data_IF_677859565898
#
_entry.id   IF_677859565898
#
_cell.length_a   1.000
_cell.length_b   1.000
_cell.length_c   1.000
_cell.angle_alpha   90.00
_cell.angle_beta   90.00
_cell.angle_gamma   90.00
#
_symmetry.space_group_name_H-M   'P 1'
#
loop_
_entity.id
_entity.type
_entity.pdbx_description
1 polymer ?
#
# COMPACT_ATOMS: atom_id res chain seq x y z
N UNK A 1 43.94 32.54 1.23
CA UNK A 1 42.65 33.53 1.70
C UNK A 1 41.22 32.90 1.42
N UNK A 2 41.01 32.30 2.34
CA UNK A 2 39.25 32.34 2.01
C UNK A 2 38.75 30.87 2.80
N UNK A 3 38.32 31.12 3.75
CA UNK A 3 37.36 30.11 4.75
C UNK A 3 35.88 30.09 4.12
N UNK A 4 35.70 28.70 3.97
CA UNK A 4 34.14 28.23 5.28
C UNK A 4 33.90 27.10 4.53
N UNK A 5 33.65 26.03 5.70
CA UNK A 5 32.36 25.41 6.14
C UNK A 5 32.08 24.16 5.75
N UNK A 6 32.61 22.94 6.25
CA UNK A 6 31.49 22.29 6.81
C UNK A 6 30.28 21.28 6.86
N UNK A 7 30.18 20.60 5.47
CA UNK A 7 29.24 19.86 5.39
C UNK A 7 29.03 18.26 6.10
N UNK A 8 28.78 18.63 7.42
CA UNK A 8 28.49 17.93 8.53
C UNK A 8 27.87 16.70 8.05
N UNK A 9 28.12 15.40 7.25
CA UNK A 9 27.19 14.32 7.27
C UNK A 9 27.14 13.19 8.26
N UNK A 10 25.56 14.03 8.77
CA UNK A 10 25.14 13.59 9.81
C UNK A 10 24.57 11.87 9.16
N UNK A 11 25.44 11.12 9.90
CA UNK A 11 24.85 9.69 9.38
C UNK A 11 23.76 9.57 10.47
N UNK A 12 22.63 9.76 10.30
CA UNK A 12 21.23 9.93 11.61
C UNK A 12 20.99 8.25 11.29
N UNK A 13 21.63 7.75 12.24
CA UNK A 13 20.35 6.22 13.08
C UNK A 13 20.55 5.58 12.40
N UNK A 14 21.23 4.27 12.85
CA UNK A 14 21.08 2.80 11.98
C UNK A 14 19.38 2.31 12.60
N UNK A 15 18.77 3.40 12.06
CA UNK A 15 17.32 3.16 11.91
C UNK A 15 16.50 2.07 10.74
N UNK A 16 16.12 1.33 11.07
CA UNK A 16 15.08 0.27 9.92
C UNK A 16 14.35 1.27 9.02
N UNK A 17 14.69 1.08 7.71
CA UNK A 17 13.54 2.31 6.53
C UNK A 17 12.55 1.38 6.77
N UNK A 18 11.30 2.47 6.64
CA UNK A 18 9.76 2.10 6.39
C UNK A 18 9.85 1.06 5.57
N UNK A 19 8.96 -0.33 5.21
CA UNK A 19 8.84 -0.97 4.41
C UNK A 19 7.50 -1.63 4.36
N UNK A 20 6.82 -2.07 3.25
CA UNK A 20 6.00 -2.91 3.32
C UNK A 20 5.94 -3.97 2.46
N UNK A 21 5.67 -5.06 3.53
CA UNK A 21 6.23 -6.57 2.49
C UNK A 21 5.40 -7.39 2.52
N UNK A 22 5.34 -7.26 1.28
CA UNK A 22 4.32 -7.81 0.43
C UNK A 22 4.14 -9.67 0.62
N UNK A 23 2.93 -9.65 0.69
CA UNK A 23 2.81 -11.77 0.84
C UNK A 23 2.55 -12.01 -0.02
N UNK A 24 1.36 -11.58 -0.96
CA UNK A 24 0.29 -11.83 -1.95
C UNK A 24 -0.29 -10.67 -2.86
N UNK A 25 -0.10 -10.85 -4.11
CA UNK A 25 -0.80 -10.30 -4.96
C UNK A 25 -1.64 -10.93 -5.84
N UNK A 26 -3.01 -11.23 -5.47
CA UNK A 26 -4.03 -11.99 -6.35
C UNK A 26 -5.02 -11.01 -6.96
N UNK A 27 -5.26 -11.57 -8.36
CA UNK A 27 -5.88 -10.70 -9.73
C UNK A 27 -6.95 -11.77 -9.54
N UNK A 28 -8.40 -11.02 -9.43
CA UNK A 28 -9.20 -11.79 -10.23
C UNK A 28 -10.44 -10.95 -10.77
N UNK A 29 -11.41 -11.76 -12.27
CA UNK A 29 -11.92 -10.81 -12.74
C UNK A 29 -13.37 -11.18 -12.36
N UNK A 30 -14.22 -10.19 -12.25
CA UNK A 30 -15.84 -10.61 -12.45
C UNK A 30 -16.31 -9.63 -13.29
N UNK A 31 -17.19 -10.90 -14.48
CA UNK A 31 -17.64 -10.65 -16.01
C UNK A 31 -18.69 -9.71 -15.49
N UNK A 32 -18.75 -8.52 -16.34
CA UNK A 32 -18.41 -8.29 -17.46
C UNK A 32 -16.97 -7.56 -17.67
N UNK A 33 -16.72 -6.69 -16.44
CA UNK A 33 -16.36 -5.08 -16.65
C UNK A 33 -15.80 -4.79 -15.88
N UNK A 34 -15.42 -5.35 -14.41
CA UNK A 34 -14.79 -5.08 -13.10
C UNK A 34 -13.28 -5.99 -12.45
N UNK A 35 -12.04 -5.74 -12.80
CA UNK A 35 -11.27 -6.12 -12.11
C UNK A 35 -10.53 -5.98 -10.65
N UNK A 36 -10.30 -6.91 -10.34
CA UNK A 36 -9.49 -6.71 -8.31
C UNK A 36 -8.58 -7.27 -8.79
N UNK A 37 -7.68 -6.51 -7.85
CA UNK A 37 -6.52 -7.04 -7.46
C UNK A 37 -5.97 -6.98 -5.70
N UNK A 38 -6.46 -8.38 -5.04
CA UNK A 38 -5.91 -8.24 -3.21
C UNK A 38 -4.33 -8.19 -3.51
N UNK A 39 -4.14 -7.09 -2.50
CA UNK A 39 -2.58 -6.92 -2.32
C UNK A 39 -2.88 -7.65 -0.60
N UNK A 40 -1.82 -8.17 -0.12
CA UNK A 40 -1.99 -8.64 1.11
C UNK A 40 -0.25 -7.96 1.61
N UNK A 41 -0.22 -7.35 2.23
CA UNK A 41 0.96 -6.73 3.37
C UNK A 41 1.25 -6.78 4.54
N UNK A 42 2.35 -6.27 5.23
CA UNK A 42 2.87 -5.85 6.38
C UNK A 42 3.52 -4.94 6.64
N UNK A 43 2.92 -3.74 7.37
CA UNK A 43 4.01 -2.62 7.27
C UNK A 43 5.29 -2.93 8.55
N UNK A 44 6.58 -2.91 8.20
CA UNK A 44 7.64 -2.58 9.00
C UNK A 44 8.32 -1.27 9.54
N UNK A 45 8.56 -1.02 10.58
CA UNK A 45 9.21 0.18 11.50
C UNK A 45 8.36 1.73 11.23
N UNK A 46 7.20 1.43 10.72
CA UNK A 46 6.16 2.47 10.84
C UNK A 46 6.05 2.91 11.77
N UNK A 47 5.49 4.57 11.76
CA UNK A 47 5.40 5.02 13.26
C UNK A 47 4.32 5.24 13.77
N UNK A 48 4.00 5.29 14.94
CA UNK A 48 2.42 5.26 15.62
C UNK A 48 1.64 6.05 14.89
N UNK A 49 0.79 5.52 14.62
CA UNK A 49 -0.68 6.70 14.05
C UNK A 49 -0.49 6.79 12.73
N UNK A 50 0.37 6.09 12.31
CA UNK A 50 0.33 6.44 10.81
C UNK A 50 -0.75 5.53 10.19
N UNK A 51 -0.61 6.72 8.75
CA UNK A 51 -2.38 6.79 8.33
C UNK A 51 -1.83 6.16 6.77
N UNK A 52 -2.23 4.91 6.39
CA UNK A 52 -2.29 4.66 4.93
C UNK A 52 -3.23 5.85 3.94
N UNK A 53 -2.97 6.70 3.21
CA UNK A 53 -3.62 7.38 2.21
C UNK A 53 -4.55 6.45 1.35
N UNK A 54 -3.66 6.24 0.35
CA UNK A 54 -4.04 5.25 -0.59
C UNK A 54 -2.94 4.07 -1.57
N UNK A 55 -3.24 3.31 -2.07
CA UNK A 55 -2.80 2.59 -2.70
C UNK A 55 -2.87 2.44 -4.24
N UNK A 56 -1.96 2.72 -4.98
CA UNK A 56 -2.26 2.96 -6.41
C UNK A 56 -1.15 1.56 -6.90
N UNK A 57 -1.46 0.82 -8.21
CA UNK A 57 -1.02 0.10 -8.97
C UNK A 57 -0.56 0.92 -10.39
N UNK A 58 0.84 1.16 -10.55
CA UNK A 58 1.52 1.87 -11.63
C UNK A 58 0.08 3.62 -11.96
N UNK A 59 -0.11 3.68 -13.23
CA UNK A 59 -1.13 5.03 -13.82
C UNK A 59 -2.76 4.67 -14.00
N UNK A 60 -3.15 3.63 -13.22
CA UNK A 60 -4.40 2.68 -13.27
C UNK A 60 -5.23 3.32 -12.61
N UNK A 61 -6.23 3.99 -13.16
CA UNK A 61 -7.68 4.82 -12.05
C UNK A 61 -8.09 3.61 -11.55
N UNK A 62 -8.79 4.13 -10.21
CA UNK A 62 -8.85 2.92 -9.30
C UNK A 62 -10.21 3.56 -8.85
N UNK A 63 -11.80 2.83 -8.93
CA UNK A 63 -12.89 3.58 -8.55
C UNK A 63 -13.02 2.85 -6.78
N UNK A 64 -12.06 1.99 -6.83
CA UNK A 64 -12.52 2.07 -4.88
C UNK A 64 -10.96 1.16 -4.77
N UNK A 65 -10.65 1.32 -3.13
CA UNK A 65 -9.56 1.10 -2.58
C UNK A 65 -9.83 0.71 -1.12
N UNK A 66 -10.23 -0.79 -0.55
CA UNK A 66 -10.81 -0.92 0.76
C UNK A 66 -9.61 -2.21 1.93
N UNK A 67 -9.94 -1.89 2.56
CA UNK A 67 -9.77 -2.90 3.61
C UNK A 67 -10.57 -4.37 3.81
N UNK A 68 -10.25 -5.91 3.79
CA UNK A 68 -10.95 -6.55 3.91
C UNK A 68 -10.72 -7.35 5.01
N UNK A 69 -11.70 -7.91 5.62
CA UNK A 69 -11.48 -8.82 6.62
C UNK A 69 -10.98 -10.54 5.74
N UNK A 70 -9.57 -10.61 5.46
CA UNK A 70 -9.12 -11.85 4.70
C UNK A 70 -9.06 -13.33 5.31
N UNK A 71 -10.16 -13.78 5.24
CA UNK A 71 -10.29 -15.21 6.23
C UNK A 71 -10.62 -16.19 4.98
N UNK A 72 -9.49 -16.91 4.52
CA UNK A 72 -9.56 -17.96 4.14
C UNK A 72 -10.18 -18.31 2.44
N UNK A 73 -10.72 -17.03 2.32
CA UNK A 73 -11.68 -17.28 0.97
C UNK A 73 -11.42 -16.15 0.14
N UNK A 74 -11.37 -16.32 -1.39
CA UNK A 74 -11.13 -15.70 -2.10
C UNK A 74 -12.31 -16.06 -3.22
N UNK A 75 -13.12 -14.79 -3.10
CA UNK A 75 -13.60 -14.43 -4.06
C UNK A 75 -14.50 -13.42 -3.83
N UNK A 76 -14.80 -12.79 -4.99
CA UNK A 76 -14.92 -11.44 -5.89
C UNK A 76 -16.53 -10.84 -4.56
N UNK A 77 -17.19 -11.66 -4.84
CA UNK A 77 -18.33 -11.83 -3.87
C UNK A 77 -18.38 -11.33 -2.58
N UNK A 78 -17.71 -12.21 -1.66
CA UNK A 78 -17.18 -12.19 -0.59
C UNK A 78 -16.48 -11.12 -0.12
N UNK A 79 -15.54 -10.32 -1.17
CA UNK A 79 -14.86 -9.00 -1.12
C UNK A 79 -15.85 -7.83 -0.33
N UNK A 80 -16.60 -7.51 -1.12
CA UNK A 80 -17.63 -6.71 -1.08
C UNK A 80 -18.35 -6.41 0.21
N UNK A 81 -18.56 -8.31 0.84
CA UNK A 81 -19.49 -8.63 2.11
C UNK A 81 -18.46 -7.67 3.18
N UNK A 82 -16.95 -8.40 3.06
CA UNK A 82 -16.02 -8.29 4.10
C UNK A 82 -15.08 -7.01 3.85
N UNK A 83 -15.57 -5.86 3.26
CA UNK A 83 -15.01 -5.16 3.51
C UNK A 83 -15.27 -4.26 5.09
N UNK A 84 -13.88 -4.20 5.35
CA UNK A 84 -14.07 -3.32 6.67
C UNK A 84 -13.78 -2.10 6.94
N UNK A 85 -13.30 -0.81 5.86
CA UNK A 85 -13.16 0.66 5.60
C UNK A 85 -12.55 0.76 4.38
N UNK A 86 -12.75 1.92 3.69
CA UNK A 86 -12.38 2.42 2.47
C UNK A 86 -10.70 3.48 3.01
N UNK A 87 -9.76 3.37 2.33
CA UNK A 87 -8.65 4.76 2.38
C UNK A 87 -9.19 5.56 2.83
N UNK A 88 -8.64 6.63 3.25
CA UNK A 88 -7.51 6.42 4.09
C UNK A 88 -7.42 5.60 5.47
N UNK A 89 -6.83 5.02 6.10
CA UNK A 89 -7.35 4.22 7.51
C UNK A 89 -5.72 4.21 8.26
N UNK A 90 -6.06 4.69 9.51
CA UNK A 90 -4.87 4.21 10.44
C UNK A 90 -4.29 2.34 10.44
N UNK A 91 -2.94 2.17 10.04
CA UNK A 91 -2.11 1.28 10.20
C UNK A 91 -0.90 1.27 11.27
N UNK A 92 -1.03 0.19 11.72
CA UNK A 92 0.00 -0.42 13.16
C UNK A 92 1.07 -1.19 12.70
N UNK A 93 2.27 -1.09 12.64
CA UNK A 93 3.36 -2.06 12.38
C UNK A 93 3.21 -3.62 12.80
N UNK A 94 3.96 -4.05 12.25
CA UNK A 94 3.76 -5.83 12.46
C UNK A 94 2.37 -6.23 12.12
N UNK A 95 1.19 -5.29 11.85
CA UNK A 95 0.19 -6.04 11.47
C UNK A 95 -0.35 -6.23 10.15
N UNK A 96 -0.86 -7.56 10.06
CA UNK A 96 -1.41 -8.10 8.83
C UNK A 96 -1.96 -7.40 7.76
N UNK A 97 -2.42 -6.41 6.49
CA UNK A 97 -3.51 -6.00 5.70
C UNK A 97 -4.03 -6.68 4.45
N UNK A 98 -5.39 -6.54 4.24
CA UNK A 98 -5.67 -7.13 2.99
C UNK A 98 -6.32 -6.18 2.17
N UNK A 99 -5.56 -5.37 1.21
CA UNK A 99 -6.69 -4.44 0.78
C UNK A 99 -6.96 -4.45 -1.17
N UNK A 100 -8.18 -4.60 -1.16
CA UNK A 100 -8.35 -4.71 -2.74
C UNK A 100 -8.97 -3.44 -3.53
N UNK A 101 -7.72 -3.87 -4.52
CA UNK A 101 -7.62 -2.00 -5.48
C UNK A 101 -9.31 -2.69 -6.99
N UNK A 102 -9.67 -2.24 -7.03
CA UNK A 102 -11.00 -1.83 -7.68
C UNK A 102 -10.92 -1.48 -9.33
N UNK A 103 -10.80 -1.67 -10.01
CA UNK A 103 -10.87 -0.80 -11.66
C UNK A 103 -11.62 -1.28 -12.90
N UNK A 104 -12.41 -0.24 -13.88
CA UNK A 104 -12.83 -1.18 -15.06
C UNK A 104 -11.80 -1.18 -16.00
N UNK A 105 -10.23 -0.98 -15.85
CA UNK A 105 -9.58 -1.11 -16.42
C UNK A 105 -8.64 -2.82 -16.20
N UNK A 106 -9.00 -3.09 -17.18
CA UNK A 106 -8.08 -4.46 -17.15
C UNK A 106 -6.36 -4.49 -16.99
N UNK A 107 -5.80 -2.79 -17.60
CA UNK A 107 -4.39 -2.92 -17.22
C UNK A 107 -4.33 -3.16 -15.16
N UNK A 108 -5.16 -2.83 -14.59
CA UNK A 108 -4.92 -3.12 -13.43
C UNK A 108 -4.02 -4.93 -13.43
N UNK A 109 -4.68 -5.57 -13.63
CA UNK A 109 -3.84 -6.86 -13.57
C UNK A 109 -2.38 -6.61 -14.07
N UNK A 110 -2.42 -5.91 -14.87
CA UNK A 110 -1.12 -5.78 -15.79
C UNK A 110 0.45 -5.29 -14.94
N UNK A 111 -0.16 -4.84 -14.20
CA UNK A 111 1.13 -4.01 -13.29
C UNK A 111 2.05 -4.73 -12.45
N UNK A 112 3.02 -3.79 -12.56
CA UNK A 112 4.08 -4.51 -12.25
C UNK A 112 4.88 -3.54 -10.36
N UNK A 113 4.17 -2.46 -10.46
CA UNK A 113 4.42 -1.42 -9.34
C UNK A 113 2.97 -1.40 -8.54
N UNK A 114 3.18 -1.11 -7.44
CA UNK A 114 2.11 -0.93 -6.25
C UNK A 114 2.89 0.09 -5.67
N UNK A 115 2.33 1.57 -5.38
CA UNK A 115 2.86 2.39 -4.82
C UNK A 115 1.34 2.74 -3.56
N UNK A 116 2.18 2.47 -1.89
CA UNK A 116 1.75 3.00 -0.85
C UNK A 116 2.15 4.09 -0.82
N UNK A 117 1.10 5.06 -0.75
CA UNK A 117 1.02 6.34 -0.06
C UNK A 117 0.53 6.63 1.31
N UNK A 118 1.15 7.04 2.10
CA UNK A 118 1.27 6.96 4.13
C UNK A 118 2.01 7.80 4.19
N UNK A 119 0.98 8.26 5.38
CA UNK A 119 1.61 9.97 6.60
C UNK A 119 2.18 9.29 8.15
N UNK A 120 2.85 9.57 8.38
CA UNK A 120 3.54 9.06 9.43
C UNK A 120 4.20 10.61 10.08
N UNK A 121 3.26 11.04 10.90
CA UNK A 121 3.85 12.38 11.89
C UNK A 121 3.25 13.55 11.03
N UNK A 122 4.11 13.99 10.59
CA UNK A 122 4.40 15.41 10.17
C UNK A 122 4.42 15.44 8.20
N UNK A 123 5.10 13.51 8.07
CA UNK A 123 5.76 13.34 7.20
C UNK A 123 5.06 12.71 6.01
N UNK A 124 4.94 13.00 4.75
CA UNK A 124 3.82 12.03 3.99
C UNK A 124 5.37 11.57 2.80
N UNK A 125 4.84 10.28 2.76
CA UNK A 125 5.99 9.36 2.74
C UNK A 125 5.06 8.09 1.19
N UNK A 126 5.75 7.65 -0.08
CA UNK A 126 5.66 6.51 -0.98
C UNK A 126 6.64 5.78 -0.70
N UNK A 127 5.69 4.42 -0.13
CA UNK A 127 6.48 3.37 -0.99
C UNK A 127 6.83 2.17 -2.41
N UNK A 128 7.40 2.38 -2.90
CA UNK A 128 6.82 1.60 -4.20
C UNK A 128 7.48 -0.39 -3.99
N UNK A 129 6.45 -0.63 -4.40
CA UNK A 129 6.87 -2.11 -4.27
C UNK A 129 7.22 -2.40 -6.11
N UNK A 130 8.12 -3.14 -6.72
CA UNK A 130 7.93 -4.27 -7.80
C UNK A 130 7.80 -5.88 -7.45
N UNK A 131 6.73 -5.82 -8.57
CA UNK A 131 6.50 -7.42 -8.53
C UNK A 131 7.25 -8.37 -9.17
#
# INVERSE_FOLDING_TARGET
MLFFIIGLVLMAGCGKEDAFDIHEITEYKDPPSTYYMKVQFTPKNIGKGTVLKSITAGNVELNDAYIIDDRDKNSVEEYNIRKLASLPIQIESDERYSVILLSEDKALLEQKEIDFSYKTGSKELTYTHEK
#
